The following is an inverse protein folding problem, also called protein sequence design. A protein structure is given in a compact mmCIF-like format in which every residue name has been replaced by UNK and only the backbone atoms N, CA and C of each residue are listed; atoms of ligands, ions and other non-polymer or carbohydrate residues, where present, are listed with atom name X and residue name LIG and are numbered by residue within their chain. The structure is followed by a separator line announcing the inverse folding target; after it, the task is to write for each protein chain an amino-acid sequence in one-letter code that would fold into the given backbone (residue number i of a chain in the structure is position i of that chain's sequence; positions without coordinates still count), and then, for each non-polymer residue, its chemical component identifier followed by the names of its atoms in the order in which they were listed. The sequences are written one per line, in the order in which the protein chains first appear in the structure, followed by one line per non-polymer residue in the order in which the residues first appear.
data_IF_080823161191
#
_entry.id   IF_080823161191
#
_cell.length_a   1.000
_cell.length_b   1.000
_cell.length_c   1.000
_cell.angle_alpha   90.00
_cell.angle_beta   90.00
_cell.angle_gamma   90.00
#
_symmetry.space_group_name_H-M   'P 1'
#
loop_
_entity.id
_entity.type
_entity.pdbx_description
1 polymer ?
#
# COMPACT_ATOMS: atom_id res chain seq x y z
N UNK A 1 -54.62 6.61 22.11
CA UNK A 1 -53.81 7.27 22.66
C UNK A 1 -53.15 7.96 21.48
N UNK A 2 -53.61 9.22 20.81
CA UNK A 2 -53.22 10.11 19.91
C UNK A 2 -51.27 10.46 20.16
N UNK A 3 -50.74 10.07 19.29
CA UNK A 3 -49.25 10.95 19.34
C UNK A 3 -49.30 12.15 18.77
N UNK A 4 -49.38 12.82 19.76
CA UNK A 4 -48.97 14.38 19.24
C UNK A 4 -47.30 14.25 18.66
N UNK A 5 -47.42 14.49 17.30
CA UNK A 5 -46.13 14.47 16.84
C UNK A 5 -45.62 15.84 17.25
N UNK A 6 -44.61 16.07 17.40
CA UNK A 6 -43.65 17.33 17.67
C UNK A 6 -43.13 17.74 16.72
N UNK A 7 -43.93 19.02 16.26
CA UNK A 7 -43.32 19.81 14.95
C UNK A 7 -42.07 20.25 14.89
N UNK A 8 -40.93 19.24 14.72
CA UNK A 8 -39.68 19.59 14.40
C UNK A 8 -39.40 20.33 13.04
N UNK A 9 -39.35 22.06 12.50
CA UNK A 9 -39.26 22.66 12.07
C UNK A 9 -37.71 21.99 11.25
N UNK A 10 -38.28 21.88 9.97
CA UNK A 10 -37.15 20.70 8.64
C UNK A 10 -36.02 21.77 8.83
N UNK A 11 -35.84 22.94 8.46
CA UNK A 11 -34.96 23.60 8.16
C UNK A 11 -34.57 24.67 9.13
N UNK A 12 -33.12 24.89 10.00
CA UNK A 12 -32.64 25.70 11.20
C UNK A 12 -32.96 27.09 10.06
N UNK A 13 -33.32 28.06 10.91
CA UNK A 13 -32.90 29.67 10.90
C UNK A 13 -31.76 29.62 10.34
N UNK A 14 -31.52 30.69 9.15
CA UNK A 14 -30.52 30.74 8.53
C UNK A 14 -30.15 32.47 9.06
N UNK A 15 -28.92 33.00 9.68
CA UNK A 15 -28.90 33.76 10.21
C UNK A 15 -29.13 35.30 8.86
N UNK A 16 -29.51 34.91 7.68
CA UNK A 16 -29.46 35.84 6.83
C UNK A 16 -31.17 35.91 6.27
N UNK A 17 -32.32 35.63 6.88
CA UNK A 17 -33.39 35.39 6.84
C UNK A 17 -33.91 36.91 5.77
N UNK A 18 -33.06 38.51 6.53
CA UNK A 18 -33.13 39.66 6.06
C UNK A 18 -32.43 40.31 4.76
N UNK A 19 -32.08 39.45 4.30
CA UNK A 19 -31.02 39.56 3.28
C UNK A 19 -31.46 39.42 1.89
N UNK A 20 -32.65 38.21 2.17
CA UNK A 20 -33.65 37.83 0.94
C UNK A 20 -34.61 37.85 0.95
N UNK A 21 -34.60 38.21 -1.52
CA UNK A 21 -35.65 39.00 -1.71
C UNK A 21 -37.19 38.49 -1.21
N UNK A 22 -37.93 39.12 -1.10
CA UNK A 22 -39.49 38.63 -0.90
C UNK A 22 -39.71 37.11 -1.06
N UNK A 23 -39.25 37.11 -2.61
CA UNK A 23 -39.53 35.73 -3.16
C UNK A 23 -38.93 33.98 -2.66
N UNK A 24 -37.63 34.96 -1.81
CA UNK A 24 -36.54 33.80 -1.12
C UNK A 24 -37.67 33.49 0.29
N UNK A 25 -37.67 34.92 0.32
CA UNK A 25 -38.09 34.69 1.91
C UNK A 25 -39.53 33.99 1.95
N UNK A 26 -40.38 34.13 0.88
CA UNK A 26 -41.64 32.79 0.82
C UNK A 26 -41.55 31.59 0.61
N UNK A 27 -40.13 31.33 0.13
CA UNK A 27 -39.89 29.84 -0.24
C UNK A 27 -38.83 29.15 1.13
N UNK A 28 -38.06 30.54 1.69
CA UNK A 28 -37.55 29.63 2.53
C UNK A 28 -38.46 29.55 3.79
N UNK A 29 -39.50 30.24 4.31
CA UNK A 29 -40.77 30.51 5.06
C UNK A 29 -41.25 29.13 4.85
N UNK A 30 -41.65 28.56 3.70
CA UNK A 30 -42.66 27.58 3.23
C UNK A 30 -41.84 26.06 3.39
N UNK A 31 -40.59 26.72 3.17
CA UNK A 31 -39.51 25.60 3.40
C UNK A 31 -39.27 25.01 4.75
N UNK A 32 -38.26 26.37 5.52
CA UNK A 32 -38.10 26.18 7.22
C UNK A 32 -38.66 25.69 7.74
N UNK A 33 -40.51 25.73 7.88
CA UNK A 33 -41.49 25.56 9.17
C UNK A 33 -42.27 25.09 8.26
N UNK A 34 -42.36 23.35 8.20
CA UNK A 34 -43.61 22.58 7.93
C UNK A 34 -44.30 22.69 9.03
N UNK A 35 -45.46 23.41 9.21
CA UNK A 35 -46.25 23.85 10.14
C UNK A 35 -47.36 23.09 10.03
N UNK A 36 -47.83 22.51 11.74
CA UNK A 36 -49.31 21.45 11.38
C UNK A 36 -50.47 22.99 10.99
N UNK A 37 -51.98 22.54 10.88
CA UNK A 37 -52.77 23.17 10.29
C UNK A 37 -53.37 24.16 11.51
N UNK A 38 -52.77 23.62 13.14
CA UNK A 38 -53.11 24.42 14.20
C UNK A 38 -52.12 25.51 14.30
N UNK A 39 -50.86 25.96 13.71
CA UNK A 39 -50.29 26.65 14.48
C UNK A 39 -50.36 27.74 12.76
N UNK A 40 -50.81 27.69 11.68
CA UNK A 40 -51.17 28.08 10.74
C UNK A 40 -52.27 29.50 11.14
N UNK A 41 -53.14 29.32 12.69
CA UNK A 41 -54.03 30.34 13.26
C UNK A 41 -53.28 31.02 14.37
N UNK A 42 -52.42 31.21 14.53
CA UNK A 42 -51.60 32.41 15.12
C UNK A 42 -51.25 33.77 14.94
N UNK A 43 -52.13 34.32 15.39
CA UNK A 43 -52.29 36.12 14.76
C UNK A 43 -50.95 36.99 14.47
N UNK A 44 -49.73 36.19 14.73
CA UNK A 44 -48.23 37.00 14.46
C UNK A 44 -47.62 36.44 13.13
N UNK A 45 -48.38 35.25 12.80
CA UNK A 45 -47.71 34.87 11.56
C UNK A 45 -49.07 35.34 10.05
N UNK A 46 -49.82 35.98 10.24
CA UNK A 46 -51.02 36.13 9.30
C UNK A 46 -50.45 37.50 8.24
N UNK A 47 -49.64 38.25 8.59
CA UNK A 47 -48.85 39.17 7.84
C UNK A 47 -47.35 38.91 6.92
N UNK A 48 -46.99 37.94 7.14
CA UNK A 48 -46.04 37.01 6.84
C UNK A 48 -46.78 35.77 5.76
N UNK A 49 -47.69 34.97 6.17
CA UNK A 49 -48.44 33.91 5.23
C UNK A 49 -49.34 35.22 4.39
N UNK A 50 -49.89 36.57 4.34
CA UNK A 50 -50.12 36.88 3.31
C UNK A 50 -49.28 37.53 2.04
N UNK A 51 -48.42 37.72 2.64
CA UNK A 51 -47.47 38.54 1.62
C UNK A 51 -46.69 36.97 1.01
N UNK A 52 -46.66 35.91 1.70
CA UNK A 52 -46.54 34.76 0.74
C UNK A 52 -47.43 34.55 -0.21
N UNK A 53 -48.52 34.45 0.16
CA UNK A 53 -49.67 33.87 -1.00
C UNK A 53 -49.93 35.02 -1.84
N UNK A 54 -49.71 36.61 -1.98
CA UNK A 54 -49.72 37.05 -2.49
C UNK A 54 -48.27 37.33 -3.58
N UNK A 55 -47.00 36.90 -3.11
CA UNK A 55 -46.05 36.53 -3.76
C UNK A 55 -46.25 35.78 -4.73
N UNK A 56 -46.61 34.16 -4.49
CA UNK A 56 -46.85 32.88 -5.42
C UNK A 56 -48.26 33.35 -6.27
N UNK A 57 -49.45 34.26 -5.63
CA UNK A 57 -50.38 34.91 -6.89
C UNK A 57 -50.10 35.82 -7.99
N UNK A 58 -48.60 36.03 -8.20
CA UNK A 58 -47.98 36.86 -9.47
C UNK A 58 -47.40 36.05 -10.70
N UNK A 59 -48.15 36.52 -11.47
CA UNK A 59 -47.80 35.87 -12.89
C UNK A 59 -46.49 35.85 -13.24
N UNK A 60 -45.61 36.24 -12.38
CA UNK A 60 -43.99 36.25 -12.89
C UNK A 60 -43.45 35.53 -11.77
N UNK A 61 -43.91 34.80 -11.17
CA UNK A 61 -42.96 33.72 -10.00
C UNK A 61 -42.50 32.77 -10.90
N UNK A 62 -41.03 33.05 -10.19
CA UNK A 62 -39.89 32.25 -10.67
C UNK A 62 -39.61 31.90 -9.17
N UNK A 63 -39.02 30.75 -9.32
CA UNK A 63 -39.25 29.83 -8.51
C UNK A 63 -37.07 30.33 -8.24
N UNK A 64 -36.83 30.93 -7.12
CA UNK A 64 -35.50 30.67 -6.20
C UNK A 64 -34.33 29.55 -6.19
N UNK A 65 -34.07 28.48 -7.30
CA UNK A 65 -33.49 27.75 -7.41
C UNK A 65 -32.09 27.26 -6.54
N UNK A 66 -31.73 28.36 -6.57
CA UNK A 66 -30.62 28.54 -5.58
C UNK A 66 -31.02 28.08 -3.94
N UNK A 67 -31.95 28.72 -3.72
CA UNK A 67 -32.30 28.83 -2.02
C UNK A 67 -33.05 27.12 -1.53
N UNK A 68 -33.97 26.91 -2.87
CA UNK A 68 -34.41 25.30 -2.25
C UNK A 68 -32.72 24.75 -2.35
N UNK A 69 -31.89 24.68 -3.59
CA UNK A 69 -30.96 23.87 -3.54
C UNK A 69 -30.13 24.30 -2.22
N UNK A 70 -29.96 25.14 -1.66
CA UNK A 70 -29.15 25.68 -0.46
C UNK A 70 -29.99 24.77 0.89
N UNK A 71 -31.48 24.88 0.92
CA UNK A 71 -32.34 24.47 1.57
C UNK A 71 -32.37 22.72 1.45
N UNK A 72 -32.49 22.07 0.60
CA UNK A 72 -32.13 20.50 0.53
C UNK A 72 -30.87 20.01 0.92
N UNK A 73 -29.89 20.52 0.25
CA UNK A 73 -28.38 20.13 0.67
C UNK A 73 -28.00 20.27 2.11
N UNK A 74 -28.26 21.15 2.69
CA UNK A 74 -28.37 21.66 4.27
C UNK A 74 -29.26 20.77 4.92
N UNK A 75 -30.07 20.60 4.51
CA UNK A 75 -31.18 19.57 5.07
C UNK A 75 -30.84 17.68 5.67
N UNK A 76 -30.30 17.30 6.37
CA UNK A 76 -30.42 15.83 6.92
C UNK A 76 -31.29 15.15 6.43
N UNK A 77 -32.19 15.45 6.94
CA UNK A 77 -33.91 14.92 6.43
C UNK A 77 -34.26 14.83 4.94
N UNK A 78 -34.44 15.73 4.30
CA UNK A 78 -34.96 15.38 3.37
C UNK A 78 -34.14 14.50 2.28
N UNK A 79 -34.16 13.35 2.51
CA UNK A 79 -33.35 12.33 1.42
C UNK A 79 -34.41 11.51 0.87
N UNK A 80 -35.60 11.46 0.98
CA UNK A 80 -36.59 10.83 0.20
C UNK A 80 -37.93 11.48 -0.14
N UNK A 81 -37.87 11.14 -1.78
CA UNK A 81 -39.41 11.92 -2.79
C UNK A 81 -40.50 11.31 -1.50
N UNK A 82 -40.61 10.53 -0.95
CA UNK A 82 -41.69 10.35 0.25
C UNK A 82 -41.92 11.99 1.23
N UNK A 83 -40.78 12.25 1.08
CA UNK A 83 -40.97 13.55 2.25
C UNK A 83 -41.57 14.46 1.46
N UNK A 84 -41.86 14.67 -0.08
CA UNK A 84 -41.98 15.64 -0.86
C UNK A 84 -44.13 15.68 -0.65
N UNK A 85 -44.20 14.43 -0.37
CA UNK A 85 -45.83 13.89 -0.40
C UNK A 85 -46.39 15.28 0.94
N UNK A 86 -45.37 14.50 2.03
CA UNK A 86 -45.45 16.18 3.45
C UNK A 86 -45.85 17.38 2.38
N UNK A 87 -44.59 17.73 1.82
CA UNK A 87 -44.74 19.42 1.25
C UNK A 87 -45.51 19.64 0.63
N UNK A 88 -46.21 18.57 -0.47
CA UNK A 88 -47.18 18.67 -1.10
C UNK A 88 -48.75 18.79 -0.22
N UNK A 89 -48.69 18.28 0.43
CA UNK A 89 -49.90 17.98 1.65
C UNK A 89 -50.33 19.66 2.10
N UNK A 90 -49.15 19.80 2.49
CA UNK A 90 -49.22 20.90 3.43
C UNK A 90 -49.27 22.10 2.48
N UNK A 91 -49.00 22.33 0.98
CA UNK A 91 -49.20 23.47 -0.03
C UNK A 91 -50.68 23.26 -0.40
N UNK A 92 -51.05 22.34 -0.50
CA UNK A 92 -52.60 22.01 -0.41
C UNK A 92 -53.42 22.70 0.74
N UNK A 93 -52.86 22.65 1.96
CA UNK A 93 -54.01 23.11 3.15
C UNK A 93 -53.72 24.39 2.69
N UNK A 94 -52.62 25.03 2.65
CA UNK A 94 -52.11 26.01 2.49
C UNK A 94 -53.30 27.13 1.44
N UNK A 95 -53.18 26.27 0.27
CA UNK A 95 -54.34 26.80 -1.03
C UNK A 95 -55.48 26.50 -0.30
N UNK A 96 -56.18 25.77 -0.15
CA UNK A 96 -57.19 25.04 0.39
C UNK A 96 -58.13 26.43 1.73
N UNK A 97 -57.23 26.69 2.35
CA UNK A 97 -57.00 28.16 3.24
C UNK A 97 -57.68 29.44 3.04
N UNK A 98 -56.75 30.08 1.86
CA UNK A 98 -56.95 31.12 0.94
C UNK A 98 -57.87 30.86 -0.25
N UNK A 99 -58.26 29.69 -0.30
CA UNK A 99 -59.76 29.91 -1.22
C UNK A 99 -60.97 29.87 -1.04
N UNK A 100 -60.87 29.36 0.36
CA UNK A 100 -61.97 29.59 1.31
C UNK A 100 -62.43 31.04 1.93
N UNK A 101 -61.35 32.06 1.33
CA UNK A 101 -61.30 33.55 1.80
C UNK A 101 -61.52 34.24 0.41
N UNK A 102 -63.56 35.06 0.13
CA UNK A 102 -63.63 35.50 -0.58
C UNK A 102 -62.82 36.84 -1.67
N UNK A 103 -61.85 36.91 -1.00
CA UNK A 103 -60.43 37.85 -1.92
C UNK A 103 -59.71 37.25 -2.86
N UNK A 104 -59.49 36.12 -2.24
CA UNK A 104 -58.31 35.65 -2.84
C UNK A 104 -58.73 34.56 -4.17
N UNK A 105 -60.12 34.07 -4.04
CA UNK A 105 -60.93 33.18 -5.39
C UNK A 105 -59.52 33.14 -6.71
N UNK A 106 -59.64 34.55 -7.32
CA UNK A 106 -59.40 34.98 -8.50
C UNK A 106 -58.17 34.28 -8.67
N UNK A 107 -57.36 34.33 -8.00
CA UNK A 107 -55.94 33.93 -8.26
C UNK A 107 -55.28 32.94 -7.70
N UNK A 108 -56.35 31.76 -7.38
CA UNK A 108 -56.54 30.27 -6.60
C UNK A 108 -55.40 29.21 -7.56
N UNK A 109 -55.87 29.29 -8.75
CA UNK A 109 -55.40 28.53 -9.75
C UNK A 109 -53.90 29.11 -10.24
N UNK A 110 -53.37 30.26 -10.14
CA UNK A 110 -52.07 30.85 -10.41
C UNK A 110 -50.95 30.04 -9.00
N UNK A 111 -51.70 30.50 -7.79
CA UNK A 111 -51.08 30.06 -6.78
C UNK A 111 -50.72 28.23 -6.75
N UNK A 112 -51.79 27.37 -7.40
CA UNK A 112 -51.56 26.47 -7.50
C UNK A 112 -50.55 25.95 -8.10
N UNK A 113 -50.43 26.58 -9.55
CA UNK A 113 -49.24 26.61 -10.39
C UNK A 113 -47.77 26.82 -9.92
N UNK A 114 -47.69 27.94 -9.21
CA UNK A 114 -46.42 28.21 -8.66
C UNK A 114 -46.15 27.51 -7.65
N UNK A 115 -46.95 26.50 -6.49
CA UNK A 115 -46.83 25.79 -5.75
C UNK A 115 -45.95 24.31 -6.81
N UNK A 116 -46.63 23.73 -7.46
CA UNK A 116 -46.62 22.85 -8.49
C UNK A 116 -45.05 23.32 -8.66
N UNK A 117 -44.72 24.10 -9.42
CA UNK A 117 -43.63 24.63 -10.03
C UNK A 117 -42.21 24.56 -8.86
N UNK A 118 -42.57 25.27 -7.44
CA UNK A 118 -42.03 24.82 -6.81
C UNK A 118 -41.47 23.90 -6.22
N UNK A 119 -42.68 22.34 -6.26
CA UNK A 119 -42.44 20.68 -5.62
C UNK A 119 -41.45 20.40 -6.74
N UNK A 120 -41.18 20.73 -7.66
CA UNK A 120 -40.74 20.28 -8.83
C UNK A 120 -39.49 20.55 -8.38
N UNK A 121 -39.12 21.66 -8.38
CA UNK A 121 -37.83 22.15 -7.83
C UNK A 121 -37.06 21.46 -7.08
N UNK A 122 -38.23 21.12 -6.29
CA UNK A 122 -37.50 20.86 -4.69
C UNK A 122 -37.12 18.88 -4.95
N UNK A 123 -38.19 18.46 -5.81
CA UNK A 123 -37.85 16.69 -6.18
C UNK A 123 -36.52 16.50 -7.09
N UNK A 124 -36.23 18.09 -7.95
CA UNK A 124 -35.32 17.70 -8.84
C UNK A 124 -33.98 17.85 -8.01
N UNK A 125 -34.31 18.87 -6.84
CA UNK A 125 -32.69 18.93 -6.12
C UNK A 125 -32.42 17.72 -4.82
N UNK A 126 -33.53 17.17 -4.63
CA UNK A 126 -33.45 15.75 -3.95
C UNK A 126 -33.03 14.52 -5.15
N UNK A 127 -33.72 14.26 -6.32
CA UNK A 127 -32.88 13.57 -7.00
C UNK A 127 -31.46 13.77 -7.57
N UNK A 128 -31.42 14.89 -7.09
CA UNK A 128 -29.84 15.37 -7.54
C UNK A 128 -28.55 15.03 -6.32
N UNK A 129 -29.43 15.14 -5.61
CA UNK A 129 -28.19 15.28 -4.12
C UNK A 129 -28.29 13.70 -4.28
N UNK A 130 -28.86 13.18 -4.10
CA UNK A 130 -29.24 11.33 -4.17
C UNK A 130 -28.12 10.75 -5.29
N UNK A 131 -28.24 11.26 -5.99
CA UNK A 131 -27.56 11.04 -7.32
C UNK A 131 -25.55 11.47 -7.03
N UNK A 132 -25.62 12.54 -6.33
CA UNK A 132 -24.33 12.94 -6.22
C UNK A 132 -23.70 12.42 -5.19
N UNK A 133 -25.13 11.89 -4.16
CA UNK A 133 -24.13 11.06 -2.87
C UNK A 133 -23.27 9.65 -3.28
N UNK A 134 -24.88 8.76 -3.95
CA UNK A 134 -24.42 7.71 -4.24
C UNK A 134 -23.13 7.54 -5.22
N UNK A 135 -22.92 8.93 -6.18
CA UNK A 135 -21.77 8.70 -6.97
C UNK A 135 -20.17 9.03 -6.10
N UNK A 136 -20.40 9.77 -4.72
CA UNK A 136 -19.60 9.95 -4.14
C UNK A 136 -19.13 8.75 -3.11
N UNK A 137 -20.33 8.35 -2.85
CA UNK A 137 -20.13 7.15 -2.34
C UNK A 137 -19.14 6.48 -2.53
N UNK A 138 -19.82 5.59 -4.31
CA UNK A 138 -18.83 4.96 -4.92
C UNK A 138 -17.45 5.16 -5.38
N UNK A 139 -17.11 6.63 -5.58
CA UNK A 139 -15.92 6.76 -5.78
C UNK A 139 -14.81 6.95 -4.33
N UNK A 140 -15.45 7.19 -3.66
CA UNK A 140 -14.87 6.91 -1.99
C UNK A 140 -14.76 5.47 -1.96
N UNK A 141 -15.28 4.50 -2.38
CA UNK A 141 -14.66 3.17 -2.10
C UNK A 141 -14.16 2.78 -3.35
N UNK A 142 -14.46 3.17 -4.35
CA UNK A 142 -12.91 2.65 -5.35
C UNK A 142 -11.94 3.67 -4.62
N UNK A 143 -11.63 4.69 -4.41
CA UNK A 143 -10.14 5.74 -4.04
C UNK A 143 -9.81 4.19 -2.81
N UNK A 144 -10.67 3.87 -1.96
CA UNK A 144 -10.04 3.10 -0.90
C UNK A 144 -9.73 1.86 -1.65
N UNK A 145 -10.26 0.99 -2.46
CA UNK A 145 -9.62 0.01 -3.25
C UNK A 145 -8.38 -0.01 -3.96
N UNK A 146 -8.48 1.12 -4.38
CA UNK A 146 -6.87 1.47 -5.48
C UNK A 146 -5.80 2.00 -3.91
N UNK A 147 -6.27 2.67 -2.82
CA UNK A 147 -5.16 2.89 -1.78
C UNK A 147 -4.43 1.41 -0.86
N UNK A 148 -5.61 0.34 -0.87
CA UNK A 148 -5.45 -0.94 -1.21
C UNK A 148 -4.25 -1.62 -1.61
N UNK A 149 -4.36 -1.65 -3.04
CA UNK A 149 -3.78 -1.94 -3.77
C UNK A 149 -2.11 -1.52 -3.91
N UNK A 150 -2.48 -0.01 -3.91
CA UNK A 150 -0.98 0.85 -3.79
C UNK A 150 0.27 0.21 -2.45
N UNK A 151 -1.19 0.03 -1.54
CA UNK A 151 0.12 -0.18 -0.10
C UNK A 151 0.33 -1.83 -0.34
N UNK A 152 0.05 -2.57 -1.52
CA UNK A 152 0.07 -4.24 -1.81
C UNK A 152 1.22 -3.92 -2.47
N UNK A 153 1.30 -2.97 -3.96
CA UNK A 153 2.42 -2.79 -4.42
C UNK A 153 3.70 -2.47 -3.80
N UNK A 154 3.33 -0.97 -2.98
CA UNK A 154 4.70 -0.84 -2.40
C UNK A 154 5.06 -1.72 -1.26
N UNK A 155 4.28 -2.44 -0.52
CA UNK A 155 5.10 -3.88 0.22
C UNK A 155 6.01 -5.08 -0.80
N UNK A 156 5.58 -5.13 -1.86
CA UNK A 156 5.95 -6.05 -2.98
C UNK A 156 7.04 -5.32 -3.58
N UNK A 157 7.11 -3.73 -3.59
CA UNK A 157 8.32 -3.38 -3.79
C UNK A 157 9.69 -3.39 -3.08
N UNK A 158 9.17 -3.43 -1.81
CA UNK A 158 9.84 -3.13 -0.75
C UNK A 158 11.00 -4.70 -0.36
N UNK A 159 10.33 -5.69 -1.07
CA UNK A 159 10.14 -7.30 -0.81
C UNK A 159 11.36 -7.56 -1.82
N UNK A 160 11.00 -7.08 -2.87
CA UNK A 160 11.69 -7.29 -4.19
C UNK A 160 13.23 -6.24 -4.23
N UNK A 161 13.27 -5.24 -3.40
CA UNK A 161 14.05 -4.74 -3.55
C UNK A 161 15.16 -5.02 -2.09
N UNK A 162 14.44 -6.12 -1.00
CA UNK A 162 15.53 -6.56 -0.38
C UNK A 162 16.33 -7.94 -0.86
N UNK A 163 15.26 -8.42 -1.90
CA UNK A 163 15.98 -9.45 -2.63
C UNK A 163 16.90 -9.68 -3.29
N UNK A 164 16.58 -8.34 -3.97
CA UNK A 164 17.81 -7.86 -5.10
C UNK A 164 18.98 -7.65 -4.39
N UNK A 165 19.10 -6.85 -3.01
CA UNK A 165 20.05 -6.38 -2.45
C UNK A 165 21.13 -7.35 -1.92
N UNK A 166 20.16 -8.89 -1.34
CA UNK A 166 20.56 -10.40 -1.05
C UNK A 166 21.41 -10.63 -2.09
N UNK A 167 21.03 -10.84 -3.41
CA UNK A 167 21.53 -11.77 -4.56
C UNK A 167 22.33 -10.82 -5.08
N UNK A 168 23.06 -9.59 -4.81
CA UNK A 168 23.67 -8.61 -4.96
C UNK A 168 25.12 -8.70 -4.50
N UNK A 169 24.44 -8.88 -3.00
CA UNK A 169 26.05 -9.55 -2.18
C UNK A 169 25.96 -10.82 -2.02
N UNK A 170 25.45 -11.95 -3.00
CA UNK A 170 25.68 -13.07 -2.81
C UNK A 170 26.40 -13.42 -4.23
N UNK A 171 26.32 -12.36 -5.42
CA UNK A 171 27.50 -11.83 -6.58
C UNK A 171 28.38 -11.81 -6.10
N UNK A 172 28.60 -11.08 -5.60
CA UNK A 172 30.56 -10.72 -4.71
C UNK A 172 30.89 -11.33 -4.39
N UNK A 173 29.89 -11.96 -3.00
CA UNK A 173 31.06 -13.05 -2.38
C UNK A 173 31.34 -14.29 -3.85
N UNK A 174 30.52 -15.00 -4.29
CA UNK A 174 30.58 -15.98 -5.50
C UNK A 174 31.64 -15.62 -6.75
N UNK A 175 31.98 -14.45 -6.73
CA UNK A 175 33.09 -14.06 -8.02
C UNK A 175 34.45 -14.32 -7.21
N UNK A 176 34.20 -13.42 -5.56
CA UNK A 176 35.28 -13.51 -4.49
C UNK A 176 36.11 -15.02 -4.23
N UNK A 177 34.96 -15.83 -4.63
CA UNK A 177 35.46 -17.08 -3.82
C UNK A 177 35.49 -17.92 -5.47
N UNK A 178 34.99 -17.71 -6.00
CA UNK A 178 35.27 -18.00 -8.11
C UNK A 178 37.28 -17.56 -8.11
N UNK A 179 37.58 -16.20 -7.97
CA UNK A 179 39.12 -16.30 -8.24
C UNK A 179 39.90 -16.70 -7.00
N UNK A 180 39.32 -16.56 -6.12
CA UNK A 180 40.48 -17.51 -4.78
C UNK A 180 40.71 -18.93 -5.50
N UNK A 181 39.53 -19.96 -5.38
CA UNK A 181 39.53 -20.78 -6.36
C UNK A 181 39.97 -21.39 -7.47
N UNK A 182 40.29 -20.37 -8.15
CA UNK A 182 40.70 -20.39 -9.45
C UNK A 182 42.63 -20.17 -9.27
N UNK A 183 42.44 -19.52 -8.58
CA UNK A 183 44.56 -18.73 -7.94
C UNK A 183 44.56 -19.81 -7.28
N UNK A 184 44.01 -20.48 -6.45
CA UNK A 184 44.98 -22.27 -5.85
C UNK A 184 44.75 -23.20 -6.88
N UNK A 185 43.92 -23.40 -7.50
CA UNK A 185 43.93 -24.79 -8.52
C UNK A 185 45.31 -23.87 -9.79
N UNK A 186 45.41 -22.68 -10.03
CA UNK A 186 46.91 -22.55 -10.75
C UNK A 186 47.97 -22.73 -9.88
N UNK A 187 47.80 -22.39 -9.08
CA UNK A 187 48.91 -22.36 -8.28
C UNK A 187 49.47 -23.96 -8.07
N UNK A 188 48.25 -24.88 -7.47
CA UNK A 188 48.44 -25.96 -7.81
C UNK A 188 48.98 -26.87 -9.10
N UNK A 189 48.46 -26.16 -10.49
CA UNK A 189 48.68 -27.01 -11.62
C UNK A 189 50.12 -26.47 -12.00
N UNK A 190 50.79 -25.12 -11.23
CA UNK A 190 52.20 -24.76 -11.78
C UNK A 190 53.05 -25.37 -11.15
N UNK A 191 52.54 -25.76 -9.60
CA UNK A 191 53.63 -26.85 -8.82
C UNK A 191 53.91 -27.97 -9.02
N UNK A 192 52.67 -28.90 -9.58
CA UNK A 192 52.34 -29.97 -10.04
C UNK A 192 53.64 -30.18 -11.60
N UNK A 193 53.57 -29.32 -12.02
CA UNK A 193 53.86 -29.24 -13.47
C UNK A 193 55.71 -28.74 -13.50
N UNK A 194 55.68 -27.67 -13.01
CA UNK A 194 56.86 -27.31 -11.94
C UNK A 194 58.05 -28.07 -10.93
N UNK A 195 57.29 -28.91 -10.15
CA UNK A 195 57.58 -30.16 -9.43
C UNK A 195 57.86 -31.73 -10.10
N UNK A 196 57.10 -32.00 -11.04
CA UNK A 196 57.76 -32.72 -12.19
C UNK A 196 59.00 -32.14 -12.98
N UNK A 197 59.01 -31.29 -13.28
CA UNK A 197 60.24 -31.14 -14.33
C UNK A 197 60.94 -31.32 -13.56
N UNK A 198 61.25 -30.91 -12.42
CA UNK A 198 62.49 -30.63 -11.27
C UNK A 198 62.77 -32.13 -10.45
N UNK A 199 61.82 -32.92 -10.57
CA UNK A 199 61.97 -34.10 -10.11
C UNK A 199 62.84 -35.12 -11.28
N UNK A 200 62.62 -34.52 -13.20
CA UNK A 200 62.95 -35.29 -14.33
C UNK A 200 64.70 -35.18 -14.07
N UNK A 201 64.54 -33.26 -13.74
CA UNK A 201 66.25 -33.15 -14.00
C UNK A 201 66.82 -33.19 -12.61
N UNK A 202 66.85 -34.22 -11.51
CA UNK A 202 67.09 -34.63 -10.46
C UNK A 202 67.90 -35.98 -10.99
N UNK A 203 66.42 -36.49 -11.28
CA UNK A 203 66.62 -38.07 -12.25
C UNK A 203 67.50 -38.19 -12.84
N UNK A 204 67.73 -37.31 -13.77
CA UNK A 204 68.48 -36.85 -14.87
C UNK A 204 69.96 -36.80 -14.51
N UNK A 205 70.07 -36.07 -13.58
CA UNK A 205 71.55 -35.71 -13.27
C UNK A 205 72.12 -36.82 -12.16
N UNK A 206 71.16 -37.29 -11.53
CA UNK A 206 71.96 -38.58 -10.78
C UNK A 206 72.23 -39.96 -11.48
N UNK A 207 71.77 -40.22 -12.92
CA UNK A 207 71.68 -41.00 -13.50
C UNK A 207 73.90 -40.98 -14.35
N UNK A 208 74.53 -40.23 -14.05
CA UNK A 208 75.23 -40.07 -14.38
C UNK A 208 76.27 -40.33 -13.04
N UNK A 209 76.25 -40.63 -11.99
CA UNK A 209 77.02 -41.22 -10.88
C UNK A 209 76.58 -42.56 -10.63
N UNK A 210 77.68 -43.06 -11.18
CA UNK A 210 77.67 -44.85 -11.21
C UNK A 210 77.90 -45.66 -9.41
N UNK A 211 77.99 -44.79 -8.64
CA UNK A 211 78.24 -45.37 -7.27
C UNK A 211 77.16 -44.98 -6.10
N UNK A 212 76.27 -44.25 -6.22
CA UNK A 212 75.26 -43.78 -5.13
C UNK A 212 74.56 -44.95 -4.44
N UNK A 213 74.94 -45.29 -3.39
CA UNK A 213 74.21 -46.33 -2.76
C UNK A 213 72.74 -46.46 -2.10
N UNK A 214 72.03 -47.18 -2.98
CA UNK A 214 70.70 -46.94 -2.97
C UNK A 214 70.11 -46.68 -1.98
N UNK A 215 70.73 -46.49 -0.74
CA UNK A 215 69.91 -46.26 0.81
C UNK A 215 69.73 -44.46 0.62
N UNK A 216 70.73 -43.97 -0.02
CA UNK A 216 71.11 -42.46 -0.38
C UNK A 216 69.79 -42.07 -1.08
N UNK A 217 69.84 -42.44 -2.17
CA UNK A 217 68.48 -42.47 -3.27
C UNK A 217 66.83 -42.64 -2.73
N UNK A 218 67.06 -43.50 -1.84
CA UNK A 218 65.44 -44.08 -1.43
C UNK A 218 65.57 -42.74 0.12
N UNK A 219 66.48 -42.62 0.46
CA UNK A 219 66.36 -41.28 2.13
C UNK A 219 66.26 -39.53 0.86
N UNK A 220 66.53 -39.50 -0.15
CA UNK A 220 66.90 -38.38 -0.58
C UNK A 220 65.25 -38.15 -1.27
N UNK A 221 64.65 -38.99 -2.25
CA UNK A 221 63.55 -39.72 -2.60
C UNK A 221 62.58 -39.38 -1.26
N UNK A 222 62.11 -39.97 -0.32
CA UNK A 222 61.57 -40.12 0.93
C UNK A 222 61.67 -38.08 1.36
N UNK A 223 62.43 -37.60 1.47
CA UNK A 223 62.48 -36.45 2.16
C UNK A 223 61.82 -35.58 1.02
N UNK A 224 62.44 -35.43 -0.35
CA UNK A 224 61.45 -35.09 -1.17
C UNK A 224 59.76 -34.92 -1.24
N UNK A 225 59.48 -36.20 -0.95
CA UNK A 225 58.18 -37.09 -0.63
C UNK A 225 57.64 -35.41 0.29
N UNK A 226 57.89 -35.87 1.50
CA UNK A 226 58.02 -35.22 2.95
C UNK A 226 57.56 -33.75 2.59
N UNK A 227 58.70 -33.04 1.91
CA UNK A 227 58.07 -31.84 1.28
C UNK A 227 56.95 -31.47 0.48
N UNK A 228 57.04 -31.82 -0.19
CA UNK A 228 55.69 -32.13 -1.63
C UNK A 228 54.35 -31.92 -0.44
N UNK A 229 53.96 -33.36 -0.29
CA UNK A 229 53.30 -33.64 0.74
C UNK A 229 52.94 -31.92 2.25
N UNK A 230 54.22 -31.66 2.67
CA UNK A 230 53.63 -30.03 3.59
C UNK A 230 53.53 -29.28 2.46
N UNK A 231 53.59 -29.06 1.42
CA UNK A 231 53.52 -28.11 0.41
C UNK A 231 52.23 -28.38 0.29
N UNK A 232 51.70 -29.25 -0.51
CA UNK A 232 50.24 -29.52 -0.23
C UNK A 232 49.33 -29.13 0.63
N UNK A 233 49.46 -29.73 2.14
CA UNK A 233 49.15 -29.42 2.92
C UNK A 233 48.77 -28.45 3.47
N UNK A 234 49.66 -27.27 2.98
CA UNK A 234 50.04 -25.94 3.79
C UNK A 234 49.15 -24.82 2.49
N UNK A 235 48.77 -25.90 1.20
CA UNK A 235 47.53 -24.98 0.13
C UNK A 235 46.40 -25.04 0.28
N UNK A 236 45.94 -26.90 0.55
CA UNK A 236 44.52 -26.97 1.26
C UNK A 236 44.20 -26.26 2.81
N UNK A 237 45.09 -26.15 3.66
CA UNK A 237 44.91 -25.46 4.68
C UNK A 237 44.74 -24.15 4.34
N UNK A 238 45.38 -22.79 3.74
CA UNK A 238 45.35 -22.30 3.19
C UNK A 238 43.72 -21.66 2.92
N UNK A 239 43.76 -22.60 1.44
CA UNK A 239 42.35 -22.89 1.07
C UNK A 239 41.39 -23.06 1.71
N UNK A 240 41.26 -23.86 3.05
CA UNK A 240 40.34 -23.92 3.70
C UNK A 240 40.14 -22.47 4.57
N UNK A 241 40.94 -22.05 4.80
CA UNK A 241 41.14 -20.34 5.43
C UNK A 241 40.04 -19.69 4.81
N UNK A 242 40.38 -19.52 3.59
CA UNK A 242 39.36 -18.50 2.46
C UNK A 242 37.96 -18.91 2.47
N UNK A 243 38.00 -20.15 2.24
CA UNK A 243 36.84 -20.61 2.43
C UNK A 243 35.77 -20.98 3.56
N UNK A 244 36.63 -20.25 4.44
CA UNK A 244 35.68 -20.15 6.06
C UNK A 244 35.06 -21.15 6.56
N UNK A 245 35.85 -22.07 6.47
CA UNK A 245 35.43 -23.61 6.92
C UNK A 245 36.35 -24.22 7.88
N UNK A 246 35.98 -24.74 8.51
CA UNK A 246 36.63 -25.09 9.89
C UNK A 246 37.54 -26.18 9.99
N UNK A 247 38.97 -26.70 9.75
CA UNK A 247 39.28 -27.68 9.22
C UNK A 247 40.02 -28.40 10.93
N UNK A 248 38.92 -29.44 11.59
CA UNK A 248 39.19 -29.78 13.07
C UNK A 248 40.41 -30.71 13.22
N UNK A 249 41.12 -30.88 12.40
CA UNK A 249 41.85 -32.50 12.82
C UNK A 249 43.40 -31.95 12.38
N UNK A 250 43.91 -30.61 13.13
CA UNK A 250 45.40 -30.42 13.22
C UNK A 250 46.46 -31.54 13.76
N UNK A 251 45.75 -32.64 14.30
CA UNK A 251 46.51 -33.73 15.43
C UNK A 251 46.87 -34.55 14.55
N UNK A 252 45.66 -34.73 13.30
CA UNK A 252 46.20 -36.31 12.78
C UNK A 252 47.36 -35.84 11.59
N UNK A 253 47.35 -34.88 11.40
CA UNK A 253 48.24 -34.06 10.04
C UNK A 253 49.86 -34.37 11.21
N UNK A 254 50.08 -34.33 11.71
CA UNK A 254 51.03 -34.22 13.09
C UNK A 254 51.48 -35.49 13.28
N UNK A 255 50.65 -36.23 13.78
CA UNK A 255 50.94 -37.63 13.85
C UNK A 255 51.16 -38.74 12.53
N UNK A 256 50.55 -38.20 11.17
CA UNK A 256 51.14 -38.29 9.97
C UNK A 256 52.65 -38.22 9.91
N UNK A 257 52.51 -37.26 10.26
CA UNK A 257 54.14 -36.74 9.47
C UNK A 257 55.76 -37.24 11.02
N UNK A 258 55.32 -37.42 11.85
CA UNK A 258 55.70 -38.54 12.53
C UNK A 258 56.16 -39.24 12.53
N UNK A 259 55.01 -40.60 11.78
CA UNK A 259 55.08 -41.99 11.05
C UNK A 259 55.74 -41.93 10.44
N UNK A 260 56.27 -40.69 9.16
CA UNK A 260 56.99 -40.96 8.00
C UNK A 260 58.25 -40.57 8.16
N UNK A 261 58.49 -39.41 9.06
CA UNK A 261 59.52 -39.52 9.58
C UNK A 261 60.46 -40.68 10.38
N UNK A 262 59.94 -41.33 11.38
CA UNK A 262 60.19 -42.65 12.06
C UNK A 262 59.99 -43.85 11.17
N UNK A 263 59.14 -43.71 10.07
CA UNK A 263 59.87 -44.92 9.04
C UNK A 263 61.07 -44.99 8.41
N UNK A 264 61.50 -43.38 8.22
CA UNK A 264 62.75 -42.60 7.03
C UNK A 264 63.60 -43.16 7.81
N UNK A 265 64.10 -43.39 9.27
CA UNK A 265 64.87 -43.27 10.14
C UNK A 265 64.85 -44.76 10.60
N UNK A 266 63.81 -45.45 10.69
CA UNK A 266 64.16 -46.62 10.24
C UNK A 266 64.89 -47.72 9.41
N UNK A 267 64.04 -46.98 8.16
CA UNK A 267 64.86 -47.88 7.14
C UNK A 267 66.52 -47.23 7.06
N UNK A 268 67.00 -46.19 7.29
CA UNK A 268 68.29 -45.81 7.47
C UNK A 268 69.28 -46.80 8.23
N UNK A 269 68.57 -47.17 9.27
CA UNK A 269 69.01 -47.97 10.38
C UNK A 269 68.90 -49.32 10.04
N UNK A 270 68.07 -49.95 9.44
CA UNK A 270 68.24 -50.86 8.80
C UNK A 270 69.10 -51.21 8.13
N UNK A 271 69.66 -50.54 6.92
CA UNK A 271 70.52 -50.74 6.25
C UNK A 271 72.43 -50.13 6.56
N UNK A 272 72.47 -49.82 7.35
CA UNK A 272 73.45 -49.54 8.32
C UNK A 272 73.99 -51.01 8.94
N UNK A 273 72.89 -51.95 9.24
CA UNK A 273 73.60 -53.05 9.45
C UNK A 273 73.86 -54.42 9.09
N UNK A 274 73.40 -53.77 7.52
CA UNK A 274 74.19 -55.12 6.42
C UNK A 274 75.35 -54.71 5.63
#
# INVERSE_FOLDING_TARGET
MKKQGSGKGLFKQDKDFNKFSQREQAVYFIGSELYSKEKFLESSHQSIIHSVYKTFSSDDFRVPHEVVAKLIYASHNLNDVSDIDIISENLNLFHEYFHADSGFSEKAAQVKLNFDKLLDSIRLCIVQKKYIEEQANSLIAEAKKLQKENNKISKSLKRASKEIKEIKNIRGSVYTDFIAILGVFSAFVFLGFGGISMAQAIYDSGSDMKDIPLSNMVMVSSFMLIVVLTMIYSILYWLSRIIDRKFENHKFYIILMVILVVTSIVSSFFEMKK
#
